data_IF_346555868918
#
_entry.id   IF_346555868918
#
_cell.length_a   1.000
_cell.length_b   1.000
_cell.length_c   1.000
_cell.angle_alpha   90.00
_cell.angle_beta   90.00
_cell.angle_gamma   90.00
#
_symmetry.space_group_name_H-M   'P 1'
#
loop_
_entity.id
_entity.type
_entity.pdbx_description
1 polymer ?
#
# COMPACT_ATOMS: atom_id res chain seq x y z
N UNK A 1 23.07 -26.73 47.00
CA UNK A 1 23.26 -26.11 45.66
C UNK A 1 21.88 -26.73 44.75
N UNK A 2 21.17 -26.04 44.67
CA UNK A 2 19.77 -25.99 43.65
C UNK A 2 18.64 -24.70 43.42
N UNK A 3 20.22 -23.70 42.96
CA UNK A 3 19.12 -22.01 42.67
C UNK A 3 19.09 -21.68 40.77
N UNK A 4 20.06 -22.68 40.16
CA UNK A 4 20.61 -23.12 38.46
C UNK A 4 19.23 -23.55 37.48
N UNK A 5 18.32 -23.92 38.32
CA UNK A 5 17.59 -24.69 37.34
C UNK A 5 16.09 -23.95 37.14
N UNK A 6 15.42 -23.08 38.04
CA UNK A 6 14.43 -22.12 38.55
C UNK A 6 14.37 -21.07 37.21
N UNK A 7 15.55 -20.56 37.16
CA UNK A 7 15.96 -19.69 36.40
C UNK A 7 16.08 -19.89 34.79
N UNK A 8 16.20 -21.20 34.83
CA UNK A 8 16.57 -21.44 33.15
C UNK A 8 14.88 -21.70 32.48
N UNK A 9 14.20 -22.56 33.25
CA UNK A 9 12.82 -22.37 32.75
C UNK A 9 11.88 -21.26 32.22
N UNK A 10 12.43 -20.43 33.45
CA UNK A 10 11.79 -18.63 33.52
C UNK A 10 12.11 -18.11 32.27
N UNK A 11 13.56 -18.37 32.20
CA UNK A 11 14.04 -17.54 30.96
C UNK A 11 13.68 -18.16 29.23
N UNK A 12 13.81 -19.70 29.25
CA UNK A 12 12.70 -20.17 28.53
C UNK A 12 11.52 -19.98 28.00
N UNK A 13 10.83 -19.70 29.50
CA UNK A 13 9.04 -19.07 29.36
C UNK A 13 9.22 -17.66 29.05
N UNK A 14 10.46 -17.10 29.09
CA UNK A 14 10.07 -15.33 28.87
C UNK A 14 10.89 -15.35 27.50
N UNK A 15 11.86 -16.36 26.70
CA UNK A 15 11.93 -16.22 25.56
C UNK A 15 10.66 -17.42 24.44
N UNK A 16 9.77 -17.89 25.05
CA UNK A 16 8.63 -18.41 24.20
C UNK A 16 7.99 -17.24 24.15
N UNK A 17 7.54 -16.20 24.65
CA UNK A 17 6.48 -15.26 24.88
C UNK A 17 7.17 -13.95 24.66
N UNK A 18 8.50 -13.64 24.25
CA UNK A 18 9.33 -12.96 23.37
C UNK A 18 9.27 -13.44 21.93
N UNK A 19 9.00 -14.74 21.98
CA UNK A 19 9.42 -15.60 20.42
C UNK A 19 7.66 -15.15 20.03
N UNK A 20 6.37 -14.82 20.55
CA UNK A 20 5.00 -15.42 20.33
C UNK A 20 4.39 -13.55 19.80
N UNK A 21 5.41 -12.60 20.24
CA UNK A 21 4.95 -11.31 19.51
C UNK A 21 6.31 -11.04 18.48
N UNK A 22 5.58 -11.98 17.17
CA UNK A 22 6.29 -11.81 16.01
C UNK A 22 5.75 -10.89 15.99
N UNK A 23 6.29 -9.62 15.11
CA UNK A 23 6.22 -8.24 15.52
C UNK A 23 5.19 -8.16 13.97
N UNK A 24 4.13 -8.54 14.16
CA UNK A 24 3.31 -7.77 12.80
C UNK A 24 3.32 -6.56 12.74
N UNK A 25 4.02 -5.55 12.15
CA UNK A 25 3.91 -3.79 12.09
C UNK A 25 3.09 -4.30 11.08
N UNK A 26 2.00 -3.30 11.72
CA UNK A 26 0.57 -2.83 10.73
C UNK A 26 0.83 -2.00 9.22
N UNK A 27 0.79 -2.82 8.31
CA UNK A 27 0.98 -2.31 6.94
C UNK A 27 0.12 -1.65 6.36
N UNK A 28 0.87 -0.64 5.98
CA UNK A 28 0.01 0.40 4.71
C UNK A 28 0.41 0.48 3.70
N UNK A 29 -0.34 0.07 2.36
CA UNK A 29 0.03 0.42 1.27
C UNK A 29 -0.63 1.31 0.35
N UNK A 30 -0.02 2.49 -0.49
CA UNK A 30 -0.71 3.43 -0.85
C UNK A 30 0.14 3.27 -2.53
N UNK A 31 -1.15 3.15 -2.99
CA UNK A 31 -1.31 2.77 -4.79
C UNK A 31 -1.20 3.71 -5.65
N UNK A 32 -0.71 3.93 -5.92
CA UNK A 32 -0.98 5.36 -7.71
C UNK A 32 -1.45 3.91 -8.53
N UNK A 33 -2.70 4.16 -8.68
CA UNK A 33 -2.82 3.07 -10.21
C UNK A 33 -3.59 3.77 -11.36
N UNK A 34 -2.62 3.62 -12.48
CA UNK A 34 -3.75 4.00 -13.91
C UNK A 34 -4.16 2.61 -14.92
N UNK A 35 -5.15 2.80 -14.97
CA UNK A 35 -5.84 2.47 -16.55
C UNK A 35 -4.83 2.07 -17.23
N UNK A 36 -4.17 1.25 -18.14
CA UNK A 36 -3.50 0.99 -19.26
C UNK A 36 -4.61 0.54 -20.50
N UNK A 37 -5.51 0.11 -20.64
CA UNK A 37 -6.75 -0.51 -21.24
C UNK A 37 -5.78 -1.87 -22.00
N UNK A 38 -4.99 -2.50 -21.30
CA UNK A 38 -3.99 -3.59 -21.18
C UNK A 38 -3.07 -3.67 -22.69
N UNK A 39 -2.40 -2.03 -23.12
CA UNK A 39 -1.41 -1.49 -23.90
C UNK A 39 -0.20 -1.18 -23.65
N UNK A 40 0.75 -1.92 -24.06
CA UNK A 40 1.56 -1.96 -23.86
C UNK A 40 2.70 -1.00 -24.13
N UNK A 41 2.26 0.01 -25.10
CA UNK A 41 2.52 0.98 -25.24
C UNK A 41 2.60 2.12 -24.66
N UNK A 42 1.20 2.28 -24.01
CA UNK A 42 0.96 3.27 -22.56
C UNK A 42 1.57 2.94 -21.56
N UNK A 43 1.60 1.56 -21.18
CA UNK A 43 2.10 0.98 -20.10
C UNK A 43 3.81 1.67 -19.91
N UNK A 44 4.37 1.28 -20.81
CA UNK A 44 5.73 2.06 -20.85
C UNK A 44 5.91 3.09 -20.76
N UNK A 45 5.27 3.71 -21.89
CA UNK A 45 5.52 6.13 -21.90
C UNK A 45 5.05 6.19 -20.69
N UNK A 46 4.07 5.84 -19.58
CA UNK A 46 3.48 5.97 -18.38
C UNK A 46 4.73 6.07 -17.79
N UNK A 47 5.53 4.59 -17.63
CA UNK A 47 6.77 4.28 -16.59
C UNK A 47 7.86 5.14 -17.05
N UNK A 48 8.00 5.56 -18.38
CA UNK A 48 8.90 6.46 -18.92
C UNK A 48 8.49 8.27 -18.38
N UNK A 49 6.92 8.58 -18.65
CA UNK A 49 6.83 10.20 -18.72
C UNK A 49 7.13 10.55 -16.81
N UNK A 50 6.49 9.12 -15.88
CA UNK A 50 6.00 9.51 -14.78
C UNK A 50 7.89 9.47 -13.99
N UNK A 51 8.69 8.61 -14.61
CA UNK A 51 10.08 8.24 -13.71
C UNK A 51 9.97 7.61 -12.91
N UNK A 52 9.36 6.54 -12.43
CA UNK A 52 8.91 6.02 -11.67
C UNK A 52 8.58 3.97 -12.25
N UNK A 53 9.35 3.15 -11.09
CA UNK A 53 9.51 1.85 -11.71
C UNK A 53 7.99 1.44 -10.96
N UNK A 54 7.04 0.78 -11.90
CA UNK A 54 5.72 -0.30 -11.32
C UNK A 54 6.14 -0.69 -10.16
N UNK A 55 5.37 -1.43 -9.30
CA UNK A 55 5.66 -2.41 -8.70
C UNK A 55 4.67 -3.50 -9.17
N UNK A 56 5.43 -4.90 -9.55
CA UNK A 56 4.92 -5.75 -10.38
C UNK A 56 4.89 -7.34 -8.85
N UNK A 57 3.89 -8.03 -9.40
CA UNK A 57 4.68 -8.93 -8.88
C UNK A 57 4.60 -9.93 -9.90
N UNK A 58 5.31 -11.43 -9.21
CA UNK A 58 5.55 -12.65 -10.42
C UNK A 58 4.72 -13.34 -11.46
N UNK A 59 3.09 -12.80 -10.54
CA UNK A 59 1.54 -13.31 -11.11
C UNK A 59 1.77 -12.27 -12.31
N UNK A 60 2.01 -10.71 -12.13
CA UNK A 60 1.81 -9.93 -12.85
C UNK A 60 2.96 -10.23 -14.39
N UNK A 61 3.80 -10.26 -14.23
CA UNK A 61 4.54 -10.47 -15.25
C UNK A 61 4.16 -11.48 -16.33
N UNK A 62 3.84 -12.59 -16.02
CA UNK A 62 2.97 -13.77 -16.49
C UNK A 62 1.71 -13.77 -16.78
N UNK A 63 0.93 -12.97 -16.65
CA UNK A 63 -0.67 -12.33 -17.22
C UNK A 63 -0.49 -12.17 -18.49
N UNK A 64 -1.83 -12.56 -19.41
CA UNK A 64 -2.08 -11.81 -20.32
C UNK A 64 -2.50 -10.60 -20.55
N UNK A 65 -2.97 -10.16 -19.24
CA UNK A 65 -3.50 -8.64 -18.52
C UNK A 65 -1.94 -7.98 -18.20
N UNK A 66 -1.27 -8.30 -18.29
CA UNK A 66 0.26 -7.72 -17.71
C UNK A 66 -0.02 -6.10 -17.66
N UNK A 67 -0.26 -5.42 -19.04
CA UNK A 67 -0.57 -4.00 -18.99
C UNK A 67 -1.63 -3.87 -19.26
N UNK A 68 -2.82 -3.96 -18.32
CA UNK A 68 -4.01 -3.95 -17.83
C UNK A 68 -4.04 -2.75 -17.36
N UNK A 69 -3.13 -2.38 -16.39
CA UNK A 69 -3.00 -1.43 -15.20
C UNK A 69 -1.39 -1.10 -14.96
N UNK A 70 -0.63 -0.15 -14.60
CA UNK A 70 0.36 0.66 -14.33
C UNK A 70 0.06 0.95 -12.54
N UNK A 71 0.80 0.50 -11.76
CA UNK A 71 1.12 0.55 -9.98
C UNK A 71 2.11 0.92 -10.00
N UNK A 72 2.17 2.12 -8.67
CA UNK A 72 3.24 2.64 -8.22
C UNK A 72 2.97 2.13 -6.39
N UNK A 73 3.79 1.26 -5.82
CA UNK A 73 3.45 1.52 -4.45
C UNK A 73 4.53 1.93 -3.45
N UNK A 74 3.95 2.49 -2.53
CA UNK A 74 4.72 2.96 -1.63
C UNK A 74 4.13 1.85 0.18
N UNK A 75 5.00 1.69 0.93
CA UNK A 75 5.04 0.88 1.99
C UNK A 75 5.51 1.31 3.30
N UNK A 76 4.26 2.02 4.09
CA UNK A 76 4.59 2.60 5.31
C UNK A 76 4.29 1.12 6.45
N UNK A 77 5.02 1.36 6.90
CA UNK A 77 5.20 0.09 8.72
C UNK A 77 4.72 1.01 9.89
N UNK A 78 4.62 1.19 11.13
CA UNK A 78 4.26 1.66 12.34
C UNK A 78 5.40 2.77 12.75
N UNK A 79 6.50 2.15 12.27
CA UNK A 79 7.77 3.22 12.51
C UNK A 79 8.27 4.05 11.22
N UNK A 80 7.48 4.24 10.90
CA UNK A 80 7.79 5.10 9.57
C UNK A 80 7.61 5.99 9.73
N UNK A 81 8.06 7.53 9.06
CA UNK A 81 7.30 8.65 9.04
C UNK A 81 6.27 8.44 8.15
N UNK A 82 5.01 9.77 8.87
CA UNK A 82 3.67 9.71 8.23
C UNK A 82 3.97 10.38 6.68
N UNK A 83 3.63 9.69 5.87
CA UNK A 83 3.22 9.50 4.46
C UNK A 83 1.89 9.96 3.41
N UNK A 84 2.46 11.33 3.35
CA UNK A 84 1.13 12.33 2.91
C UNK A 84 1.31 11.72 1.27
N UNK A 85 0.28 10.47 1.36
CA UNK A 85 0.09 10.20 -0.69
C UNK A 85 -0.25 10.73 -1.41
N UNK A 86 -1.48 11.24 -0.28
CA UNK A 86 -2.81 12.31 -1.65
C UNK A 86 -1.54 13.11 -1.85
N UNK A 87 -0.75 14.06 -1.30
CA UNK A 87 -0.31 15.22 -2.52
C UNK A 87 1.12 14.99 -2.47
N UNK A 88 1.85 13.60 -2.24
CA UNK A 88 3.06 13.12 -3.02
C UNK A 88 2.45 12.77 -4.15
N UNK A 89 1.60 11.65 -4.58
CA UNK A 89 0.86 11.53 -5.86
C UNK A 89 0.59 12.44 -6.63
N UNK A 90 0.05 13.51 -6.12
CA UNK A 90 -0.51 14.61 -7.19
C UNK A 90 0.76 15.45 -7.38
N UNK A 91 1.75 15.62 -6.71
CA UNK A 91 2.96 16.74 -7.17
C UNK A 91 3.70 15.46 -8.22
N UNK A 92 3.34 14.14 -8.04
CA UNK A 92 3.77 13.10 -9.35
C UNK A 92 3.18 13.68 -10.75
N UNK A 93 1.64 13.72 -10.79
CA UNK A 93 0.95 13.48 -12.24
C UNK A 93 0.62 15.17 -12.15
N UNK A 94 0.07 16.36 -11.49
CA UNK A 94 -0.16 17.29 -11.73
C UNK A 94 0.68 18.23 -12.97
N UNK A 95 2.15 18.05 -12.68
CA UNK A 95 2.69 18.59 -13.97
C UNK A 95 2.79 17.82 -15.30
N UNK A 96 1.66 16.43 -15.55
CA UNK A 96 1.93 15.80 -16.69
C UNK A 96 0.82 15.27 -17.00
N UNK A 97 -0.43 16.16 -16.62
CA UNK A 97 -1.29 15.62 -17.05
C UNK A 97 -1.82 15.79 -19.01
N UNK A 98 -0.85 16.91 -19.06
CA UNK A 98 -1.47 17.13 -20.56
C UNK A 98 -0.36 16.08 -21.11
N UNK A 99 0.58 15.41 -21.14
CA UNK A 99 0.87 14.61 -21.34
C UNK A 99 0.55 13.20 -21.61
N UNK A 100 -0.11 12.92 -19.91
CA UNK A 100 -0.87 11.59 -19.78
C UNK A 100 -1.86 11.77 -20.97
N UNK A 101 -2.81 12.98 -20.88
CA UNK A 101 -3.86 12.37 -22.21
C UNK A 101 -3.55 12.49 -23.32
N UNK A 102 -2.31 12.49 -23.71
CA UNK A 102 -1.97 12.40 -25.12
C UNK A 102 -1.52 10.91 -25.40
N UNK A 103 -1.52 10.22 -24.03
CA UNK A 103 -0.96 8.91 -23.93
C UNK A 103 -2.57 7.90 -23.91
N UNK A 104 -3.82 8.27 -23.70
CA UNK A 104 -5.15 8.53 -23.96
C UNK A 104 -5.47 7.99 -22.05
N UNK A 105 -4.54 8.43 -21.36
CA UNK A 105 -4.72 8.29 -19.59
C UNK A 105 -5.52 9.57 -19.18
N UNK A 106 -6.86 9.42 -19.15
CA UNK A 106 -7.52 10.58 -18.61
C UNK A 106 -8.08 10.34 -16.87
N UNK A 107 -8.18 11.87 -16.76
CA UNK A 107 -8.18 11.54 -14.71
C UNK A 107 -9.02 10.28 -13.79
N UNK A 108 -10.26 9.90 -14.87
CA UNK A 108 -10.90 8.44 -14.63
C UNK A 108 -10.38 7.46 -14.71
N UNK A 109 -9.24 7.63 -15.19
CA UNK A 109 -8.79 5.96 -15.30
C UNK A 109 -7.28 5.97 -14.09
N UNK A 110 -7.28 7.23 -13.45
CA UNK A 110 -6.38 7.28 -12.01
C UNK A 110 -7.13 6.58 -11.06
N UNK A 111 -6.27 6.35 -10.00
CA UNK A 111 -7.01 5.39 -9.08
C UNK A 111 -6.12 6.06 -7.67
N UNK A 112 -6.34 6.58 -6.50
CA UNK A 112 -5.18 6.45 -5.69
C UNK A 112 -6.10 5.48 -4.93
N UNK A 113 -5.28 4.38 -4.37
CA UNK A 113 -5.75 3.13 -3.13
C UNK A 113 -4.88 2.74 -2.19
N UNK A 114 -5.89 3.32 -1.07
CA UNK A 114 -5.29 3.02 0.32
C UNK A 114 -5.35 1.41 1.01
N UNK A 115 -4.46 0.80 0.98
CA UNK A 115 -4.65 -0.71 1.19
C UNK A 115 -4.09 -0.54 3.01
N UNK A 116 -5.43 -1.25 4.27
CA UNK A 116 -4.77 -0.44 5.71
C UNK A 116 -4.92 -1.55 6.43
N UNK A 117 -3.83 -2.63 7.04
CA UNK A 117 -4.38 -3.63 7.89
C UNK A 117 -4.45 -3.22 9.47
N UNK A 118 -4.96 -3.59 10.00
CA UNK A 118 -5.86 -3.14 11.24
C UNK A 118 -5.97 -4.25 12.03
N UNK A 119 -5.92 -4.23 13.21
CA UNK A 119 -6.04 -4.93 15.02
C UNK A 119 -7.34 -5.17 15.49
N UNK A 120 -7.68 -3.98 15.30
CA UNK A 120 -8.50 -2.93 16.19
C UNK A 120 -9.44 -2.17 15.84
N UNK A 121 -9.21 -1.03 14.71
CA UNK A 121 -9.79 0.09 14.57
C UNK A 121 -9.31 0.00 12.90
N UNK A 122 -10.03 0.73 11.86
CA UNK A 122 -9.94 1.34 10.62
C UNK A 122 -9.72 2.55 10.44
N UNK A 123 -9.60 3.15 11.23
CA UNK A 123 -9.76 4.68 12.02
C UNK A 123 -8.77 5.17 10.74
N UNK A 124 -9.23 6.42 9.77
CA UNK A 124 -8.55 7.28 9.24
C UNK A 124 -8.63 8.65 9.49
N UNK A 125 -7.63 9.94 9.45
CA UNK A 125 -8.50 10.93 9.10
C UNK A 125 -7.70 11.35 8.20
N UNK A 126 -7.99 12.99 7.15
CA UNK A 126 -7.84 13.13 6.16
C UNK A 126 -7.85 14.78 6.23
N UNK A 127 -6.82 15.28 6.12
CA UNK A 127 -7.46 17.12 6.16
C UNK A 127 -8.12 17.77 5.08
N UNK A 128 -8.73 18.85 5.18
CA UNK A 128 -10.08 18.50 4.42
C UNK A 128 -9.24 19.39 3.17
N UNK A 129 -7.71 19.90 3.16
CA UNK A 129 -6.96 20.89 2.38
C UNK A 129 -6.66 19.21 1.06
N UNK A 130 -6.21 18.38 1.49
CA UNK A 130 -5.62 17.45 0.82
C UNK A 130 -6.82 17.14 -0.07
N UNK A 131 -8.21 16.59 0.41
CA UNK A 131 -9.35 16.18 0.26
C UNK A 131 -9.89 17.13 -1.03
N UNK A 132 -10.04 18.23 -0.53
CA UNK A 132 -10.61 19.29 -1.81
C UNK A 132 -8.99 19.37 -3.16
N UNK A 133 -7.87 19.21 -2.52
CA UNK A 133 -7.45 19.03 -3.86
C UNK A 133 -7.37 17.94 -4.69
N UNK A 134 -7.42 16.72 -4.08
CA UNK A 134 -8.21 15.38 -4.92
C UNK A 134 -9.02 15.50 -5.66
N UNK A 135 -10.15 15.73 -5.09
CA UNK A 135 -11.73 16.25 -5.20
C UNK A 135 -11.68 16.99 -6.62
N UNK A 136 -10.68 18.14 -6.64
CA UNK A 136 -10.75 19.35 -7.59
C UNK A 136 -10.18 18.71 -8.85
N UNK A 137 -8.96 17.39 -8.35
CA UNK A 137 -8.07 17.04 -9.64
C UNK A 137 -8.94 15.90 -10.40
N UNK A 138 -10.12 15.46 -9.88
CA UNK A 138 -11.08 14.65 -10.36
C UNK A 138 -10.42 13.13 -10.54
N UNK A 139 -9.36 12.76 -9.34
CA UNK A 139 -9.11 11.42 -8.95
C UNK A 139 -10.04 10.24 -8.22
N UNK A 140 -10.16 9.44 -7.96
CA UNK A 140 -11.13 8.81 -6.97
C UNK A 140 -9.74 7.56 -5.94
N UNK A 141 -10.95 8.27 -4.31
CA UNK A 141 -9.42 7.45 -3.47
C UNK A 141 -10.77 5.95 -2.95
N UNK A 142 -9.75 4.97 -3.36
CA UNK A 142 -10.34 3.98 -3.07
C UNK A 142 -9.45 3.11 -1.20
N UNK A 143 -10.26 2.80 -0.41
CA UNK A 143 -9.79 2.67 0.74
C UNK A 143 -10.61 1.44 1.20
N UNK A 144 -9.28 0.26 1.30
CA UNK A 144 -9.61 -1.30 1.66
C UNK A 144 -8.90 -1.49 2.99
N UNK A 145 -9.65 -1.85 3.65
CA UNK A 145 -9.02 -2.12 5.42
C UNK A 145 -9.17 -3.69 5.11
N UNK A 146 -8.57 -4.46 6.14
CA UNK A 146 -8.47 -5.63 6.28
C UNK A 146 -8.10 -5.89 7.76
N UNK A 147 -8.35 -6.80 8.72
CA UNK A 147 -7.89 -7.12 10.03
C UNK A 147 -6.90 -8.17 10.06
N UNK A 148 -6.25 -7.91 11.11
CA UNK A 148 -5.23 -8.89 11.11
C UNK A 148 -5.60 -9.87 12.06
N UNK A 149 -6.98 -10.48 12.55
CA UNK A 149 -7.15 -11.71 13.02
C UNK A 149 -7.01 -12.87 12.92
N UNK A 150 -5.19 -13.27 13.38
CA UNK A 150 -5.15 -14.65 13.77
C UNK A 150 -6.25 -15.03 14.99
N UNK A 151 -7.89 -14.63 14.73
CA UNK A 151 -7.82 -15.62 16.04
C UNK A 151 -7.83 -17.36 15.52
N UNK A 152 -6.66 -18.05 16.37
CA UNK A 152 -6.94 -19.53 16.51
C UNK A 152 -8.04 -19.85 16.51
N UNK A 153 -8.49 -20.62 15.50
CA UNK A 153 -9.45 -21.38 15.79
C UNK A 153 -9.60 -22.59 16.72
N UNK A 154 -9.82 -22.42 17.68
CA UNK A 154 -10.44 -23.09 19.00
C UNK A 154 -11.88 -23.56 18.50
N UNK A 155 -11.65 -24.75 17.71
CA UNK A 155 -12.71 -25.34 17.56
C UNK A 155 -13.18 -26.55 18.91
N UNK A 156 -14.52 -25.70 19.14
CA UNK A 156 -15.12 -26.66 20.31
C UNK A 156 -15.37 -27.74 20.59
#
# INVERSE_FOLDING_TARGET
MQVGAENRHLRQAANRYAACYDNHKRMKYYQLFIDTDNNAETYNRVTELLGLQPTESEKDKTSEDRYSSWMYMVTETENDPYYDFINNFLDILEPKYGDLEKLGVTRDKILFWMLYEYDQQCGMEFHPQEMTRLGQNGIHLNIDCWTNNTEESTTA
#
